data_IF_356457593679
#
_entry.id   IF_356457593679
#
_cell.length_a   1.000
_cell.length_b   1.000
_cell.length_c   1.000
_cell.angle_alpha   90.00
_cell.angle_beta   90.00
_cell.angle_gamma   90.00
#
_symmetry.space_group_name_H-M   'P 1'
#
loop_
_entity.id
_entity.type
_entity.pdbx_description
1 polymer ?
#
# COMPACT_ATOMS: atom_id res chain seq x y z
N UNK A 1 -18.31 -9.34 -3.73
CA UNK A 1 -17.91 -8.32 -3.56
C UNK A 1 -17.10 -8.21 -2.79
N UNK A 2 -17.25 -8.16 -1.21
CA UNK A 2 -16.43 -8.53 -0.21
C UNK A 2 -15.58 -9.22 0.18
N UNK A 3 -15.72 -10.48 -0.63
CA UNK A 3 -15.00 -11.51 -0.63
C UNK A 3 -13.65 -10.65 -1.56
N UNK A 4 -13.83 -10.68 -2.51
CA UNK A 4 -12.84 -10.04 -3.58
C UNK A 4 -12.57 -8.78 -2.65
N UNK A 5 -12.48 -7.68 -2.18
CA UNK A 5 -11.96 -6.95 -1.25
C UNK A 5 -10.75 -7.66 -0.62
N UNK A 6 -11.64 -8.24 0.38
CA UNK A 6 -10.63 -9.25 1.39
C UNK A 6 -9.51 -9.97 1.06
N UNK A 7 -9.94 -10.76 -0.37
CA UNK A 7 -9.06 -11.69 -1.02
C UNK A 7 -7.76 -10.62 -1.52
N UNK A 8 -8.01 -9.45 -2.24
CA UNK A 8 -7.27 -8.56 -2.74
C UNK A 8 -5.82 -8.16 -2.09
N UNK A 9 -6.67 -7.75 -0.35
CA UNK A 9 -5.96 -7.58 1.07
C UNK A 9 -5.40 -8.39 1.96
N UNK A 10 -5.15 -10.01 1.10
CA UNK A 10 -4.80 -11.25 1.79
C UNK A 10 -3.59 -11.96 1.01
N UNK A 11 -2.56 -12.54 1.72
CA UNK A 11 -1.56 -13.32 0.95
C UNK A 11 -1.94 -13.81 0.38
N UNK A 12 -3.58 -14.46 -0.15
CA UNK A 12 -3.42 -15.35 -1.02
C UNK A 12 -4.74 -14.83 -1.93
N UNK A 13 -5.06 -14.35 -3.12
CA UNK A 13 -5.93 -14.45 -3.72
C UNK A 13 -6.35 -15.28 -5.08
N UNK A 14 -7.54 -16.09 -4.73
CA UNK A 14 -7.57 -17.08 -6.21
C UNK A 14 -9.40 -17.06 -6.05
N UNK A 15 -9.85 -17.18 -6.90
CA UNK A 15 -10.99 -17.91 -7.69
C UNK A 15 -10.82 -19.10 -7.56
N UNK A 16 -12.31 -19.85 -6.88
CA UNK A 16 -12.37 -21.33 -7.03
C UNK A 16 -14.12 -21.64 -6.80
N UNK A 17 -14.07 -22.73 -7.63
CA UNK A 17 -15.89 -22.99 -8.14
C UNK A 17 -15.75 -24.14 -6.89
N UNK A 18 -16.94 -24.19 -6.74
CA UNK A 18 -17.54 -25.34 -5.74
C UNK A 18 -17.95 -26.65 -6.54
N UNK A 19 -18.55 -27.52 -6.11
CA UNK A 19 -19.31 -28.70 -7.20
C UNK A 19 -20.51 -28.08 -8.36
N UNK A 20 -20.81 -27.33 -8.01
CA UNK A 20 -21.75 -26.45 -8.80
C UNK A 20 -21.42 -25.17 -9.68
N UNK A 21 -20.52 -25.53 -10.27
CA UNK A 21 -19.85 -24.51 -11.13
C UNK A 21 -21.14 -23.19 -11.77
N UNK A 22 -22.08 -23.53 -12.33
CA UNK A 22 -23.11 -22.73 -12.78
C UNK A 22 -23.83 -22.35 -11.99
N UNK A 23 -23.73 -22.31 -10.65
CA UNK A 23 -24.84 -22.10 -9.59
C UNK A 23 -23.82 -20.61 -8.73
N UNK A 24 -22.80 -20.60 -9.28
CA UNK A 24 -21.78 -19.53 -8.36
C UNK A 24 -21.64 -18.53 -9.04
N UNK A 25 -21.93 -17.61 -8.37
CA UNK A 25 -21.01 -16.41 -9.29
C UNK A 25 -20.25 -15.92 -9.90
N UNK A 26 -19.69 -15.56 -11.26
CA UNK A 26 -18.63 -15.51 -11.22
C UNK A 26 -18.63 -13.69 -12.02
N UNK A 27 -17.05 -13.60 -12.18
CA UNK A 27 -16.42 -12.43 -12.55
C UNK A 27 -17.24 -11.93 -13.79
N UNK A 28 -17.55 -13.34 -15.07
CA UNK A 28 -18.04 -13.15 -15.63
C UNK A 28 -19.74 -12.87 -15.90
N UNK A 29 -20.26 -12.40 -14.79
CA UNK A 29 -21.79 -12.42 -14.82
C UNK A 29 -22.25 -11.24 -15.20
N UNK A 30 -21.45 -10.56 -15.36
CA UNK A 30 -21.84 -8.63 -15.70
C UNK A 30 -20.90 -7.74 -16.04
N UNK A 31 -20.74 -6.93 -16.30
CA UNK A 31 -19.35 -5.63 -16.33
C UNK A 31 -19.29 -5.28 -14.77
N UNK A 32 -19.75 -4.92 -14.23
CA UNK A 32 -20.01 -4.35 -12.87
C UNK A 32 -18.60 -5.59 -11.96
N UNK A 33 -19.12 -6.90 -11.95
CA UNK A 33 -18.38 -7.80 -11.65
C UNK A 33 -17.04 -7.97 -12.21
N UNK A 34 -17.19 -7.60 -13.11
CA UNK A 34 -15.74 -8.01 -14.04
C UNK A 34 -14.74 -7.03 -13.62
N UNK A 35 -15.44 -5.58 -13.23
CA UNK A 35 -14.53 -4.34 -13.67
C UNK A 35 -14.12 -5.06 -11.38
N UNK A 36 -14.78 -4.70 -10.99
CA UNK A 36 -14.76 -4.88 -9.78
C UNK A 36 -13.30 -6.12 -9.14
N UNK A 37 -13.48 -6.75 -9.86
CA UNK A 37 -12.82 -8.27 -9.98
C UNK A 37 -11.47 -7.39 -10.68
N UNK A 38 -11.28 -7.05 -11.61
CA UNK A 38 -10.23 -6.65 -12.31
C UNK A 38 -9.50 -5.63 -11.13
N UNK A 39 -10.27 -4.16 -10.66
CA UNK A 39 -9.84 -3.59 -10.06
C UNK A 39 -8.96 -3.63 -8.73
N UNK A 40 -9.33 -5.20 -7.86
CA UNK A 40 -9.12 -5.84 -6.58
C UNK A 40 -7.78 -6.65 -6.79
N UNK A 41 -8.29 -7.55 -7.94
CA UNK A 41 -6.65 -8.35 -8.79
C UNK A 41 -5.27 -7.19 -9.09
N UNK A 42 -5.44 -5.96 -9.70
CA UNK A 42 -4.64 -5.05 -10.00
C UNK A 42 -4.05 -4.87 -8.95
N UNK A 43 -5.10 -4.40 -8.10
CA UNK A 43 -4.26 -4.14 -6.64
C UNK A 43 -3.65 -4.68 -5.83
N UNK A 44 -4.26 -6.26 -5.80
CA UNK A 44 -3.15 -7.63 -5.01
C UNK A 44 -1.72 -7.43 -5.77
N UNK A 45 -1.77 -7.51 -6.99
CA UNK A 45 -0.75 -7.46 -8.02
C UNK A 45 0.35 -6.52 -7.68
N UNK A 46 -0.17 -5.21 -7.94
CA UNK A 46 0.76 -4.21 -7.04
C UNK A 46 1.49 -4.38 -5.44
N UNK A 47 0.26 -5.14 -4.28
CA UNK A 47 1.47 -5.72 -3.47
C UNK A 47 2.12 -6.75 -3.43
N UNK A 48 2.40 -7.21 -4.28
CA UNK A 48 3.74 -7.87 -4.46
C UNK A 48 4.62 -7.85 -4.14
N UNK A 49 5.85 -7.08 -4.61
CA UNK A 49 6.77 -6.34 -3.79
C UNK A 49 6.84 -6.45 -2.13
N UNK A 50 5.82 -5.77 -1.96
CA UNK A 50 6.11 -5.36 -0.04
C UNK A 50 5.11 -6.61 0.55
N UNK A 51 4.15 -7.73 -0.32
CA UNK A 51 4.39 -8.64 0.30
C UNK A 51 5.02 -9.77 0.37
N UNK A 52 6.15 -10.14 -0.78
CA UNK A 52 7.73 -10.55 -1.01
C UNK A 52 8.34 -9.89 0.39
N UNK A 53 8.79 -8.73 0.05
CA UNK A 53 9.63 -8.21 1.49
C UNK A 53 9.06 -8.83 3.13
N UNK A 54 7.76 -8.60 3.26
CA UNK A 54 6.79 -9.39 4.37
C UNK A 54 7.16 -10.95 4.53
N UNK A 55 7.50 -10.93 3.60
CA UNK A 55 7.69 -13.06 3.58
C UNK A 55 9.04 -13.30 4.09
N UNK A 56 9.80 -12.58 3.11
CA UNK A 56 11.45 -12.74 3.39
C UNK A 56 11.60 -12.19 5.35
N UNK A 57 10.93 -11.42 5.99
CA UNK A 57 11.03 -10.86 7.10
C UNK A 57 10.36 -12.37 8.21
N UNK A 58 9.48 -12.96 7.63
CA UNK A 58 8.31 -13.69 7.80
C UNK A 58 9.47 -15.11 8.38
N UNK A 59 9.94 -15.15 6.90
CA UNK A 59 11.68 -16.31 7.19
C UNK A 59 12.79 -16.25 8.01
N UNK A 60 12.92 -14.94 8.44
CA UNK A 60 13.88 -14.56 9.30
C UNK A 60 13.50 -14.16 10.27
N UNK A 61 12.05 -13.85 11.02
CA UNK A 61 11.77 -13.95 12.42
C UNK A 61 10.09 -14.38 12.63
N UNK A 62 9.54 -15.28 11.76
CA UNK A 62 8.34 -15.87 11.87
C UNK A 62 6.96 -14.90 12.48
N UNK A 63 6.96 -13.73 11.88
CA UNK A 63 6.06 -13.06 11.91
C UNK A 63 5.39 -13.30 10.44
N UNK A 64 3.83 -13.90 10.92
CA UNK A 64 3.07 -14.16 9.67
C UNK A 64 2.90 -12.85 8.80
N UNK A 65 2.36 -12.95 7.81
CA UNK A 65 2.09 -12.02 6.72
C UNK A 65 1.01 -11.47 7.60
N UNK A 66 -0.30 -11.86 7.34
CA UNK A 66 -1.31 -11.67 8.08
C UNK A 66 -1.07 -11.84 9.72
N UNK A 67 -1.39 -10.63 10.51
CA UNK A 67 -1.28 -10.50 11.75
C UNK A 67 -2.35 -9.44 12.61
N UNK A 68 -2.35 -10.30 13.59
CA UNK A 68 -3.04 -9.48 14.50
C UNK A 68 -1.75 -8.14 15.10
N UNK A 69 -2.61 -7.02 15.41
CA UNK A 69 -2.34 -5.49 15.96
C UNK A 69 -0.88 -5.57 17.16
N UNK A 70 -1.35 -6.95 17.44
CA UNK A 70 -0.68 -7.04 19.44
C UNK A 70 1.70 -7.35 17.87
N UNK A 71 1.50 -7.37 16.96
CA UNK A 71 2.73 -7.84 16.49
C UNK A 71 3.46 -6.05 15.59
N UNK A 72 2.34 -5.43 15.78
CA UNK A 72 3.05 -4.51 15.08
C UNK A 72 2.95 -3.30 16.89
N UNK A 73 1.74 -3.40 17.85
CA UNK A 73 1.28 -2.51 18.75
C UNK A 73 0.83 -3.27 19.88
N UNK A 74 2.10 -3.96 20.72
CA UNK A 74 1.84 -4.47 21.71
C UNK A 74 1.72 -4.21 22.82
N UNK A 75 1.51 -2.82 22.80
CA UNK A 75 1.37 -2.03 24.51
C UNK A 75 -0.16 -2.15 24.04
N UNK A 76 -0.77 -2.11 22.75
CA UNK A 76 -2.20 -1.49 22.62
C UNK A 76 -3.26 -2.62 23.01
N UNK A 77 -3.65 -2.24 24.05
CA UNK A 77 -4.59 -2.87 25.31
C UNK A 77 -5.65 -3.34 23.91
N UNK A 78 -6.50 -2.73 23.07
CA UNK A 78 -7.15 -2.87 21.74
C UNK A 78 -7.07 -4.24 21.21
N UNK A 79 -5.60 -4.10 20.58
CA UNK A 79 -5.46 -4.92 19.83
C UNK A 79 -4.93 -6.00 20.21
N UNK A 80 -5.44 -7.21 21.61
CA UNK A 80 -5.58 -8.65 22.22
C UNK A 80 -6.77 -8.96 22.11
N UNK A 81 -7.72 -8.18 21.72
CA UNK A 81 -9.11 -9.16 21.80
C UNK A 81 -10.08 -8.62 20.29
N UNK A 82 -8.96 -7.81 19.37
CA UNK A 82 -8.95 -7.68 18.23
C UNK A 82 -9.72 -8.90 17.05
N UNK A 83 -10.40 -9.08 16.57
CA UNK A 83 -10.78 -10.26 15.89
C UNK A 83 -11.56 -9.85 14.57
N UNK A 84 -11.77 -8.42 14.44
CA UNK A 84 -12.59 -8.21 13.61
C UNK A 84 -11.59 -7.08 12.32
N UNK A 85 -10.77 -7.20 12.68
CA UNK A 85 -8.93 -5.99 11.73
C UNK A 85 -8.08 -6.71 12.50
N UNK A 86 -6.87 -6.76 10.98
CA UNK A 86 -5.81 -7.34 11.28
C UNK A 86 -4.73 -6.29 10.12
N UNK A 87 -3.37 -7.11 10.13
CA UNK A 87 -2.39 -5.90 9.67
C UNK A 87 -1.85 -6.97 8.19
N UNK A 88 -1.98 -6.44 7.37
CA UNK A 88 -1.15 -7.32 6.47
C UNK A 88 -0.06 -6.88 6.10
N UNK A 89 1.24 -7.57 6.67
CA UNK A 89 2.51 -7.41 6.98
C UNK A 89 2.97 -6.44 8.41
N UNK A 90 3.54 -5.53 7.86
CA UNK A 90 3.87 -4.43 9.13
C UNK A 90 2.75 -2.89 9.06
N UNK A 91 2.62 -2.56 8.13
CA UNK A 91 2.28 -1.57 7.67
C UNK A 91 0.74 -0.95 7.19
N UNK A 92 0.19 -2.40 6.44
CA UNK A 92 -1.52 -2.14 6.16
C UNK A 92 -2.29 -2.46 7.49
N UNK A 93 -3.16 -1.70 7.79
CA UNK A 93 -4.17 -2.01 8.73
C UNK A 93 -5.86 -2.30 8.13
N UNK A 94 -6.17 -3.89 7.88
CA UNK A 94 -7.34 -3.62 7.07
C UNK A 94 -8.79 -4.13 8.02
N UNK A 95 -10.03 -3.39 7.84
CA UNK A 95 -11.19 -3.64 8.71
C UNK A 95 -12.21 -3.81 7.80
N UNK A 96 -11.91 -5.51 7.42
CA UNK A 96 -13.29 -6.39 6.40
C UNK A 96 -15.11 -5.74 7.31
N UNK A 97 -15.49 -5.35 6.22
CA UNK A 97 -17.11 -5.34 6.38
C UNK A 97 -17.31 -6.81 6.36
N UNK A 98 -18.13 -7.03 7.58
CA UNK A 98 -18.82 -8.68 7.85
C UNK A 98 -20.27 -8.55 8.15
N UNK A 99 -20.62 -7.47 8.12
CA UNK A 99 -22.11 -7.34 8.87
C UNK A 99 -22.86 -7.29 7.09
N UNK A 100 -23.63 -8.35 6.83
CA UNK A 100 -24.67 -8.09 6.13
C UNK A 100 -25.30 -6.71 5.73
N UNK A 101 -25.44 -5.71 4.13
CA UNK A 101 -25.63 -5.11 4.26
C UNK A 101 -25.34 -3.37 4.52
N UNK A 102 -24.48 -3.75 5.72
CA UNK A 102 -23.65 -2.97 5.86
C UNK A 102 -22.91 -1.87 5.04
N UNK A 103 -23.05 -0.19 4.99
CA UNK A 103 -22.73 0.11 4.15
C UNK A 103 -21.15 1.35 4.58
N UNK A 104 -20.72 0.63 6.05
CA UNK A 104 -19.97 0.99 6.59
C UNK A 104 -19.51 0.71 8.10
N UNK A 105 -18.50 0.65 8.96
CA UNK A 105 -18.47 -0.27 10.10
C UNK A 105 -17.12 1.17 11.14
N UNK A 106 -17.08 0.58 12.25
CA UNK A 106 -16.74 0.88 13.07
C UNK A 106 -15.23 0.26 13.03
N UNK A 107 -13.91 1.39 13.20
CA UNK A 107 -12.44 1.19 13.36
C UNK A 107 -11.62 1.56 14.68
N UNK A 108 -10.87 -0.02 14.70
CA UNK A 108 -9.97 0.76 16.41
C UNK A 108 -9.01 1.23 15.47
N UNK A 109 -7.58 2.43 16.02
CA UNK A 109 -6.95 1.99 15.73
C UNK A 109 -5.64 2.59 16.55
N UNK A 110 -4.64 1.98 16.80
CA UNK A 110 -3.13 2.57 17.60
C UNK A 110 -3.14 4.60 17.58
N UNK A 111 -3.06 4.88 18.69
CA UNK A 111 -3.37 6.39 18.63
C UNK A 111 -2.29 7.15 17.76
N UNK A 112 -2.23 8.30 16.85
CA UNK A 112 -1.44 8.43 15.90
C UNK A 112 -1.84 8.46 14.56
N UNK A 113 -1.35 9.33 13.77
CA UNK A 113 -2.14 9.53 12.63
C UNK A 113 -1.79 8.61 11.29
N UNK A 114 -3.14 8.13 11.02
CA UNK A 114 -3.09 7.26 9.42
C UNK A 114 -3.69 7.69 8.36
N UNK A 115 -2.97 7.34 7.70
CA UNK A 115 -4.24 7.68 6.00
C UNK A 115 -4.93 6.34 5.54
N UNK A 116 -5.59 6.64 4.77
CA UNK A 116 -6.35 5.47 4.19
C UNK A 116 -5.19 5.21 2.81
N UNK A 117 -5.24 3.92 2.41
CA UNK A 117 -4.26 3.29 1.78
C UNK A 117 -4.21 3.93 0.35
N UNK A 118 -5.87 3.60 -0.04
CA UNK A 118 -5.60 4.12 -1.73
C UNK A 118 -5.83 5.56 -2.12
N UNK A 119 -6.48 6.59 -1.19
CA UNK A 119 -6.84 7.79 -1.37
C UNK A 119 -6.07 8.75 -0.61
N UNK A 120 -5.26 8.24 0.49
CA UNK A 120 -4.19 9.27 1.61
C UNK A 120 -4.90 9.50 2.20
N UNK A 121 -6.28 10.01 2.47
CA UNK A 121 -7.18 10.87 3.42
C UNK A 121 -6.77 10.85 4.88
N UNK A 122 -5.95 11.61 5.40
CA UNK A 122 -5.95 11.69 7.07
C UNK A 122 -6.76 11.30 7.53
N UNK A 123 -6.50 10.28 8.59
CA UNK A 123 -7.56 10.08 9.78
C UNK A 123 -6.36 9.85 11.30
N UNK A 124 -6.89 10.83 12.11
CA UNK A 124 -6.41 11.14 13.81
C UNK A 124 -7.31 9.67 14.18
N UNK A 125 -6.23 9.38 14.97
CA UNK A 125 -6.96 7.67 16.15
C UNK A 125 -6.17 8.35 18.09
N UNK A 126 -7.40 8.26 18.75
CA UNK A 126 -7.07 8.41 20.03
C UNK A 126 -6.40 7.01 20.94
N UNK A 127 -6.27 6.04 19.75
CA UNK A 127 -6.25 4.54 20.41
C UNK A 127 -7.06 3.89 21.32
N UNK A 128 -7.94 4.69 21.27
CA UNK A 128 -9.60 4.24 22.24
C UNK A 128 -10.78 4.38 21.63
N UNK A 129 -10.90 5.41 20.97
CA UNK A 129 -12.17 5.48 20.38
C UNK A 129 -12.53 5.39 19.11
N UNK A 130 -13.97 4.45 18.95
CA UNK A 130 -14.09 3.60 17.20
C UNK A 130 -14.06 4.79 16.18
N UNK A 131 -13.40 4.97 14.99
CA UNK A 131 -13.85 5.89 14.17
C UNK A 131 -14.90 4.82 12.87
N UNK A 132 -15.96 5.97 12.54
CA UNK A 132 -17.30 5.41 11.95
C UNK A 132 -16.22 5.93 10.57
N UNK A 133 -16.45 4.61 9.84
CA UNK A 133 -15.95 4.42 8.57
C UNK A 133 -16.69 4.21 7.48
N UNK A 134 -16.79 5.00 6.62
CA UNK A 134 -18.35 4.26 5.25
C UNK A 134 -17.40 3.53 3.73
N UNK A 135 -17.89 2.70 4.19
CA UNK A 135 -17.40 1.50 2.89
C UNK A 135 -18.23 0.79 2.34
N UNK A 136 -18.66 1.29 0.87
CA UNK A 136 -19.48 0.64 0.18
C UNK A 136 -19.56 -0.59 -0.28
N UNK A 137 -20.09 -1.46 -0.91
CA UNK A 137 -19.65 -2.51 -0.86
C UNK A 137 -18.81 -3.10 -2.04
N UNK A 138 -18.38 -2.43 -2.80
CA UNK A 138 -17.01 -2.07 -3.35
C UNK A 138 -15.98 -1.65 -2.79
N UNK A 139 -16.05 -1.41 -1.43
CA UNK A 139 -15.04 -0.67 -0.98
C UNK A 139 -14.42 -1.68 0.27
N UNK A 140 -13.40 -1.59 0.60
CA UNK A 140 -12.76 -2.00 2.61
C UNK A 140 -12.02 -1.25 2.65
N UNK A 141 -12.59 -0.94 3.98
CA UNK A 141 -11.51 0.19 5.23
C UNK A 141 -10.03 -0.57 4.83
N UNK A 142 -8.97 0.41 4.49
CA UNK A 142 -7.79 -0.50 5.06
C UNK A 142 -6.55 1.18 5.21
N UNK A 143 -5.88 1.27 6.57
CA UNK A 143 -5.19 2.39 6.56
C UNK A 143 -3.94 1.48 6.63
N UNK A 144 -3.10 2.98 6.76
CA UNK A 144 -1.57 3.11 6.70
C UNK A 144 -1.08 4.11 8.06
N UNK A 145 -0.60 3.80 8.90
CA UNK A 145 0.49 4.61 9.79
C UNK A 145 1.19 5.45 9.20
N UNK A 146 1.04 6.84 9.75
CA UNK A 146 2.16 7.89 9.55
C UNK A 146 3.73 6.88 9.32
N UNK A 147 4.62 7.99 8.69
CA UNK A 147 5.79 7.09 8.78
C UNK A 147 6.19 6.58 8.03
N UNK A 148 5.33 5.89 6.82
CA UNK A 148 5.13 4.46 6.54
C UNK A 148 5.50 4.59 4.67
N UNK A 149 5.85 3.54 4.44
CA UNK A 149 6.47 3.60 2.72
C UNK A 149 5.89 2.10 2.23
N UNK A 150 4.67 1.67 1.27
CA UNK A 150 4.57 0.47 0.86
C UNK A 150 5.17 0.69 -0.78
N UNK A 151 6.06 -0.36 -0.83
CA UNK A 151 6.44 -0.82 -2.29
C UNK A 151 5.68 -1.73 -3.06
N UNK A 152 5.77 -0.93 -4.42
CA UNK A 152 4.14 -1.84 -5.33
C UNK A 152 4.98 -1.84 -6.76
N UNK A 153 4.36 -2.90 -7.45
CA UNK A 153 4.46 -2.60 -8.94
C UNK A 153 4.11 -1.46 -9.22
N UNK A 154 4.02 -0.86 -10.42
CA UNK A 154 3.15 -0.08 -11.34
C UNK A 154 1.75 -0.49 -11.44
N UNK A 155 0.92 0.42 -11.85
CA UNK A 155 -0.40 -0.33 -12.31
C UNK A 155 -0.67 -1.05 -13.26
N UNK A 156 0.60 -0.53 -14.16
CA UNK A 156 0.51 -1.56 -15.75
C UNK A 156 1.17 -2.92 -15.50
N UNK A 157 1.33 -3.43 -14.44
CA UNK A 157 2.13 -4.58 -14.34
C UNK A 157 0.56 -5.57 -13.75
N UNK A 158 0.47 -6.28 -15.07
CA UNK A 158 -0.73 -7.30 -14.86
C UNK A 158 0.13 -8.59 -14.04
N UNK A 159 0.86 -9.14 -14.44
CA UNK A 159 1.69 -10.21 -14.49
C UNK A 159 3.41 -10.57 -14.20
N UNK A 160 3.62 -11.18 -13.17
CA UNK A 160 5.37 -10.88 -13.33
C UNK A 160 5.94 -12.97 -13.62
N UNK A 161 4.98 -13.32 -14.20
CA UNK A 161 5.21 -14.51 -14.93
C UNK A 161 5.20 -14.35 -16.55
N UNK A 162 6.05 -14.86 -16.87
CA UNK A 162 6.19 -15.30 -18.71
C UNK A 162 4.58 -15.26 -19.42
N UNK A 163 4.11 -14.11 -19.68
CA UNK A 163 2.85 -14.18 -20.56
C UNK A 163 2.58 -15.55 -21.79
N UNK A 164 1.68 -16.06 -21.66
CA UNK A 164 1.55 -16.77 -23.02
C UNK A 164 1.25 -15.96 -24.25
N UNK A 165 0.85 -14.55 -23.94
CA UNK A 165 0.93 -13.48 -24.60
C UNK A 165 2.14 -12.74 -24.79
N UNK A 166 2.89 -12.67 -26.11
CA UNK A 166 3.85 -12.09 -26.55
C UNK A 166 4.10 -10.48 -26.74
N UNK A 167 2.99 -10.39 -26.43
CA UNK A 167 2.75 -8.45 -26.44
C UNK A 167 2.89 -7.87 -24.64
N UNK A 168 2.75 -9.39 -23.83
CA UNK A 168 2.94 -8.95 -22.79
C UNK A 168 4.19 -9.08 -22.19
N UNK A 169 5.50 -7.71 -21.95
CA UNK A 169 6.70 -8.30 -21.50
C UNK A 169 6.46 -7.68 -19.77
N UNK A 170 6.44 -9.38 -19.46
CA UNK A 170 6.40 -9.07 -17.80
C UNK A 170 7.92 -8.89 -17.54
N UNK A 171 8.87 -9.24 -17.83
CA UNK A 171 10.40 -9.12 -17.72
C UNK A 171 10.77 -7.34 -17.51
N UNK A 172 10.62 -6.68 -18.36
CA UNK A 172 10.61 -5.01 -18.47
C UNK A 172 10.34 -4.20 -17.60
N UNK A 173 8.77 -4.52 -17.08
CA UNK A 173 7.84 -4.42 -15.77
C UNK A 173 8.48 -4.80 -14.75
N UNK A 174 8.79 -5.63 -14.68
CA UNK A 174 9.31 -6.36 -13.36
C UNK A 174 10.22 -5.47 -12.57
N UNK A 175 10.92 -4.47 -13.05
CA UNK A 175 11.98 -4.14 -12.18
C UNK A 175 11.23 -2.84 -11.75
N UNK A 176 10.68 -2.62 -12.71
CA UNK A 176 9.70 -0.94 -12.28
C UNK A 176 9.14 -0.68 -10.73
N UNK A 177 9.46 -0.18 -9.94
CA UNK A 177 8.68 0.02 -8.61
C UNK A 177 7.31 1.04 -8.86
N UNK A 178 6.44 1.35 -7.45
CA UNK A 178 5.70 2.42 -7.21
C UNK A 178 6.33 2.37 -5.73
N UNK A 179 6.29 3.50 -5.40
CA UNK A 179 5.95 3.62 -3.83
C UNK A 179 5.56 4.71 -3.65
N UNK A 180 4.42 4.14 -2.66
CA UNK A 180 3.53 5.11 -1.72
C UNK A 180 4.10 5.86 -0.16
N UNK A 181 4.31 6.84 -0.33
CA UNK A 181 5.02 7.61 0.89
C UNK A 181 4.00 7.81 1.58
N UNK A 182 4.13 7.74 3.29
CA UNK A 182 2.78 8.54 4.05
C UNK A 182 4.09 9.27 4.95
N UNK A 183 3.88 10.06 4.89
CA UNK A 183 4.79 11.45 5.48
C UNK A 183 4.51 11.32 6.95
N UNK A 184 5.55 11.49 7.66
CA UNK A 184 5.33 11.28 9.35
C UNK A 184 5.10 12.51 9.69
N UNK A 185 3.88 12.67 10.33
CA UNK A 185 3.05 13.73 11.68
C UNK A 185 3.96 13.55 12.75
N UNK A 186 4.73 15.40 12.81
CA UNK A 186 5.81 15.12 14.13
C UNK A 186 7.22 14.91 13.72
N UNK A 187 8.18 14.99 14.68
CA UNK A 187 9.19 14.65 14.78
C UNK A 187 10.36 14.33 13.09
N UNK A 188 11.42 14.93 12.85
CA UNK A 188 12.42 13.87 12.06
C UNK A 188 12.41 12.79 12.08
N UNK A 189 12.13 11.67 10.96
CA UNK A 189 12.68 10.33 11.24
C UNK A 189 13.11 9.57 9.99
N UNK A 190 13.98 8.76 10.52
CA UNK A 190 14.25 8.03 9.01
C UNK A 190 13.36 6.39 9.06
N UNK A 191 12.98 6.30 7.98
CA UNK A 191 12.33 4.75 7.82
C UNK A 191 13.20 4.29 6.50
N UNK A 192 13.26 3.17 7.02
CA UNK A 192 13.67 2.07 5.87
C UNK A 192 12.75 0.89 5.32
N UNK A 193 12.68 0.31 4.21
CA UNK A 193 11.90 -0.41 3.74
C UNK A 193 13.61 -1.69 2.43
N UNK A 194 13.51 -2.69 3.17
CA UNK A 194 14.13 -3.80 2.30
C UNK A 194 13.20 -3.99 0.78
N UNK A 195 13.85 -4.26 0.29
CA UNK A 195 12.61 -4.49 -1.22
C UNK A 195 14.17 -4.92 -2.35
N UNK A 196 13.36 -5.75 -3.00
CA UNK A 196 14.00 -6.68 -3.97
C UNK A 196 14.73 -5.76 -4.81
N UNK A 197 16.10 -5.42 -5.79
CA UNK A 197 16.82 -6.07 -4.80
C UNK A 197 17.29 -4.49 -4.17
N UNK A 198 17.17 -4.23 -3.20
CA UNK A 198 17.98 -3.24 -2.07
C UNK A 198 16.93 -2.85 -1.35
N UNK A 199 17.64 -0.89 -0.97
CA UNK A 199 17.24 -1.05 0.51
C UNK A 199 16.39 0.68 -0.68
N UNK A 200 15.02 0.63 0.61
CA UNK A 200 14.52 2.16 0.39
C UNK A 200 14.46 2.56 1.74
N UNK A 201 15.13 4.19 1.53
CA UNK A 201 15.17 4.51 2.71
C UNK A 201 13.88 5.96 2.58
N UNK A 202 13.22 6.31 3.82
CA UNK A 202 13.12 8.18 3.82
C UNK A 202 13.41 8.68 5.15
N UNK A 203 13.66 9.76 4.35
CA UNK A 203 14.25 10.98 5.79
C UNK A 203 12.86 11.77 5.79
N UNK A 204 12.24 12.45 6.51
CA UNK A 204 11.60 13.67 6.82
C UNK A 204 12.42 14.85 7.58
N UNK A 205 12.59 15.60 7.44
CA UNK A 205 13.32 16.58 7.63
C UNK A 205 12.78 18.20 7.59
N UNK A 206 11.62 18.00 8.56
CA UNK A 206 10.90 19.34 8.49
C UNK A 206 9.41 19.13 8.04
N UNK A 207 8.70 20.07 7.30
CA UNK A 207 7.05 20.06 6.90
C UNK A 207 7.54 19.82 5.55
N UNK A 208 7.51 18.41 5.29
CA UNK A 208 7.29 17.57 3.67
C UNK A 208 6.27 17.97 2.70
N UNK A 209 4.91 18.06 3.55
CA UNK A 209 3.54 18.78 3.02
C UNK A 209 3.70 20.26 1.80
N UNK A 210 4.48 20.95 2.82
CA UNK A 210 4.56 22.54 1.85
C UNK A 210 6.26 22.44 0.87
N UNK A 211 6.57 21.32 1.27
CA UNK A 211 8.07 21.29 0.57
C UNK A 211 8.21 20.23 -0.62
N UNK A 212 6.92 19.98 -0.95
CA UNK A 212 7.28 19.24 -2.66
C UNK A 212 7.52 19.82 -4.20
N UNK A 213 7.49 21.09 -3.83
CA UNK A 213 7.76 22.19 -5.29
C UNK A 213 9.29 22.08 -5.04
N UNK A 214 9.97 21.83 -5.97
CA UNK A 214 11.27 21.85 -6.37
C UNK A 214 11.96 20.52 -5.67
N UNK A 215 11.75 19.66 -5.97
CA UNK A 215 12.20 18.39 -5.63
C UNK A 215 13.50 18.00 -6.81
N UNK A 216 14.70 17.56 -6.63
CA UNK A 216 15.85 16.69 -7.12
C UNK A 216 16.28 15.60 -7.00
N UNK A 217 16.36 14.90 -8.22
CA UNK A 217 17.21 13.43 -8.37
C UNK A 217 18.43 13.38 -8.40
N UNK A 218 19.49 12.94 -7.72
CA UNK A 218 21.00 13.31 -8.12
C UNK A 218 21.57 14.12 -8.62
N UNK A 219 21.06 15.44 -7.91
CA UNK A 219 21.58 17.24 -8.63
C UNK A 219 20.13 17.38 -9.78
N UNK A 220 19.53 16.25 -10.39
CA UNK A 220 18.55 16.71 -11.57
C UNK A 220 17.07 17.08 -11.28
N UNK A 221 16.84 18.32 -11.21
CA UNK A 221 15.33 18.88 -11.25
C UNK A 221 14.36 17.98 -11.19
N UNK A 222 13.36 17.61 -10.59
CA UNK A 222 12.16 16.50 -10.63
C UNK A 222 10.98 17.09 -10.65
N UNK A 223 10.30 16.71 -11.41
CA UNK A 223 8.68 17.52 -11.89
C UNK A 223 8.08 16.60 -11.22
N UNK A 224 7.06 16.93 -9.65
CA UNK A 224 6.03 16.84 -8.90
C UNK A 224 4.38 17.38 -9.68
N UNK A 225 3.93 15.79 -10.04
CA UNK A 225 2.27 15.74 -11.11
C UNK A 225 1.58 15.88 -9.13
N UNK A 226 0.27 16.78 -8.67
CA UNK A 226 -0.57 16.28 -7.82
C UNK A 226 -1.91 16.00 -8.33
N UNK A 227 -2.12 14.93 -7.52
CA UNK A 227 -3.16 14.39 -8.09
C UNK A 227 -4.57 14.44 -6.55
N UNK A 228 -5.17 14.87 -6.65
CA UNK A 228 -6.33 14.47 -5.49
C UNK A 228 -4.97 14.84 -4.28
N UNK A 229 -5.14 13.63 -3.05
CA UNK A 229 -4.18 13.58 -2.14
C UNK A 229 -2.85 13.58 -2.58
N UNK A 230 -2.41 12.95 -3.78
CA UNK A 230 -1.29 12.34 -4.01
C UNK A 230 -0.59 13.39 -4.39
N UNK A 231 0.75 13.52 -4.36
CA UNK A 231 1.77 14.36 -5.52
C UNK A 231 2.93 13.00 -5.83
N UNK A 232 3.15 13.23 -7.34
CA UNK A 232 3.53 12.11 -8.35
C UNK A 232 4.76 12.17 -8.82
N UNK A 233 6.11 11.42 -9.28
CA UNK A 233 6.94 11.96 -9.51
C UNK A 233 7.77 10.42 -10.46
N UNK A 234 8.16 10.84 -11.33
CA UNK A 234 9.36 9.28 -12.11
C UNK A 234 10.22 9.99 -11.86
N UNK A 235 11.31 9.03 -11.15
CA UNK A 235 12.52 8.60 -11.33
C UNK A 235 12.99 7.66 -11.86
N UNK A 236 15.26 7.53 -12.47
CA UNK A 236 15.58 6.53 -13.25
C UNK A 236 16.70 6.47 -12.52
N UNK A 237 16.86 5.37 -11.62
CA UNK A 237 17.97 4.55 -11.60
C UNK A 237 18.00 4.64 -9.77
N UNK A 238 19.57 4.06 -9.24
CA UNK A 238 19.34 4.49 -7.66
C UNK A 238 20.00 6.06 -7.06
N UNK A 239 19.99 6.55 -6.36
CA UNK A 239 20.28 7.47 -6.13
C UNK A 239 19.07 8.28 -4.51
N UNK A 240 19.04 9.96 -4.59
CA UNK A 240 18.63 10.31 -3.37
C UNK A 240 17.55 10.96 -4.35
N UNK A 241 16.82 11.53 -3.66
CA UNK A 241 15.09 12.35 -4.12
C UNK A 241 15.76 13.51 -2.81
N UNK A 242 15.63 14.97 -2.92
CA UNK A 242 15.71 15.83 -1.89
C UNK A 242 14.68 16.64 -2.68
N UNK A 243 13.98 17.19 -1.30
CA UNK A 243 12.83 18.58 -1.83
C UNK A 243 13.69 19.98 -0.52
N UNK A 244 14.04 20.53 -1.81
CA UNK A 244 14.76 21.81 -0.94
C UNK A 244 15.56 20.85 -0.28
N UNK A 245 16.37 21.35 0.82
CA UNK A 245 17.26 20.86 1.28
C UNK A 245 17.38 19.58 2.06
N UNK A 246 15.90 18.77 2.27
CA UNK A 246 15.35 17.43 2.98
C UNK A 246 16.06 16.35 2.09
N UNK A 247 16.44 15.52 2.55
CA UNK A 247 16.50 14.55 1.69
C UNK A 247 15.06 13.44 2.18
N UNK A 248 14.79 12.89 1.21
CA UNK A 248 13.12 12.27 1.61
C UNK A 248 13.46 10.92 0.89
N UNK A 249 14.67 10.33 -0.04
CA UNK A 249 14.24 8.98 -0.42
C UNK A 249 15.54 8.72 -0.98
N UNK A 250 16.02 7.80 -0.31
CA UNK A 250 17.75 7.28 -0.64
C UNK A 250 17.18 5.52 -1.46
N UNK A 251 17.87 5.64 -2.58
CA UNK A 251 17.53 4.05 -2.98
C UNK A 251 18.83 3.55 -3.29
N UNK A 252 18.71 2.32 -2.80
CA UNK A 252 20.61 1.87 -2.84
C UNK A 252 19.70 0.34 -3.64
N UNK A 253 21.10 0.12 -4.25
CA UNK A 253 21.17 -0.98 -5.16
C UNK A 253 19.63 -0.81 -6.86
N UNK A 254 19.56 -2.05 -7.27
CA UNK A 254 18.65 -1.99 -8.56
C UNK A 254 19.35 -1.84 -9.77
N UNK A 255 19.07 -1.92 -10.75
CA UNK A 255 19.70 -1.13 -12.52
C UNK A 255 19.51 0.35 -12.36
N UNK A 256 20.83 0.47 -13.30
CA UNK A 256 20.99 2.00 -13.59
C UNK A 256 19.07 2.51 -14.11
N UNK A 257 18.87 1.69 -15.12
CA UNK A 257 17.11 1.82 -15.41
C UNK A 257 16.35 1.47 -15.25
N UNK A 258 16.23 1.09 -14.07
CA UNK A 258 14.97 0.78 -13.30
C UNK A 258 14.27 2.30 -13.08
N UNK A 259 13.02 2.25 -13.50
CA UNK A 259 12.14 3.04 -13.12
C UNK A 259 11.48 3.01 -11.80
N UNK A 260 11.10 4.10 -11.05
CA UNK A 260 10.62 4.65 -9.68
C UNK A 260 9.79 5.81 -9.76
N UNK A 261 8.29 4.99 -9.44
CA UNK A 261 7.09 6.67 -9.10
C UNK A 261 6.89 6.61 -8.09
N UNK A 262 6.84 7.65 -7.57
CA UNK A 262 6.66 7.97 -6.41
C UNK A 262 5.45 8.42 -6.03
N UNK A 263 4.61 7.78 -5.35
CA UNK A 263 3.32 8.51 -4.96
C UNK A 263 3.17 9.03 -3.21
N UNK A 264 3.28 10.49 -3.18
CA UNK A 264 3.93 10.81 -1.73
C UNK A 264 2.23 11.50 -1.16
N UNK A 265 1.46 11.35 -0.13
CA UNK A 265 0.50 11.49 0.28
C UNK A 265 0.29 12.97 0.63
N UNK A 266 -0.79 13.87 0.37
CA UNK A 266 -0.01 15.17 0.50
C UNK A 266 -1.90 15.70 1.67
N UNK A 267 -1.43 16.20 2.44
CA UNK A 267 -2.68 16.78 3.02
C UNK A 267 -3.82 17.54 2.20
N UNK A 268 -4.73 17.16 2.47
CA UNK A 268 -5.61 17.70 1.84
C UNK A 268 -5.92 19.42 2.48
N UNK A 269 -5.50 20.59 1.28
CA UNK A 269 -5.93 21.33 2.07
C UNK A 269 -7.28 22.07 2.48
#
# INVERSE_FOLDING_TARGET
FRWVTFGALSPVMRTHHGRSARMNWNWESDSESTAHLRRWAKLHMQLVPYQRAMAEQAVQTGAPLFRPFIFGWPTWEPGWSMDDQYLLGDRIAVAPVVEEGATGRSVRLPEGTWYTLLDARTVTSDGTTSIAVTAPMTEIPAFVPDCSMVVTYPPEVDTVVDAIDASIDAVAVADDREVWVYPCDGEPGWMSVLTEPGELGYTRLGDTRAGLIGATWNDVPVSFTITGSWATATVVGPGQLRVGDTEMLRVTGGRPERRLTLRVAVAAN
#
